data_IF_153247449932
#
_entry.id   IF_153247449932
#
_cell.length_a   1.000
_cell.length_b   1.000
_cell.length_c   1.000
_cell.angle_alpha   90.00
_cell.angle_beta   90.00
_cell.angle_gamma   90.00
#
_symmetry.space_group_name_H-M   'P 1'
#
loop_
_entity.id
_entity.type
_entity.pdbx_description
1 polymer ?
#
# COMPACT_ATOMS: atom_id res chain seq x y z
N UNK A 1 -23.12 -39.30 -41.28
CA UNK A 1 -23.23 -38.04 -41.78
C UNK A 1 -21.98 -37.53 -42.76
N UNK A 2 -22.37 -37.45 -43.64
CA UNK A 2 -21.29 -37.52 -45.35
C UNK A 2 -20.28 -36.23 -44.45
N UNK A 3 -19.34 -36.44 -45.40
CA UNK A 3 -17.43 -35.55 -45.11
C UNK A 3 -18.20 -34.07 -45.84
N UNK A 4 -18.51 -34.43 -46.32
CA UNK A 4 -19.13 -32.93 -46.86
C UNK A 4 -20.58 -31.82 -45.78
N UNK A 5 -21.34 -32.58 -44.68
CA UNK A 5 -21.45 -32.46 -44.53
C UNK A 5 -20.88 -31.58 -43.01
N UNK A 6 -19.91 -32.28 -42.60
CA UNK A 6 -18.91 -31.65 -41.66
C UNK A 6 -17.73 -30.41 -42.20
N UNK A 7 -17.61 -30.31 -43.11
CA UNK A 7 -17.01 -29.70 -44.46
C UNK A 7 -18.07 -28.29 -44.64
N UNK A 8 -18.94 -28.77 -44.67
CA UNK A 8 -20.46 -26.94 -44.96
C UNK A 8 -20.52 -26.58 -43.50
N UNK A 9 -20.52 -27.34 -42.39
CA UNK A 9 -20.49 -26.99 -40.98
C UNK A 9 -19.46 -25.97 -40.88
N UNK A 10 -17.65 -26.64 -40.80
CA UNK A 10 -16.71 -25.46 -41.16
C UNK A 10 -17.12 -24.67 -41.72
N UNK A 11 -17.34 -24.39 -42.87
CA UNK A 11 -17.66 -23.21 -43.80
C UNK A 11 -18.33 -22.08 -42.90
N UNK A 12 -19.55 -22.50 -42.43
CA UNK A 12 -20.01 -21.65 -41.82
C UNK A 12 -19.70 -21.19 -40.44
N UNK A 13 -18.65 -21.88 -39.90
CA UNK A 13 -17.72 -21.12 -38.54
C UNK A 13 -16.76 -20.05 -39.23
N UNK A 14 -16.56 -20.08 -40.50
CA UNK A 14 -15.74 -19.41 -40.69
C UNK A 14 -16.46 -17.86 -41.04
N UNK A 15 -15.61 -17.05 -39.86
CA UNK A 15 -16.21 -15.30 -39.81
C UNK A 15 -16.00 -15.04 -41.36
N UNK A 16 -16.99 -14.31 -42.48
CA UNK A 16 -17.29 -13.57 -43.50
C UNK A 16 -16.03 -12.91 -43.26
N UNK A 17 -15.69 -12.74 -44.35
CA UNK A 17 -14.71 -11.59 -44.88
C UNK A 17 -14.62 -10.01 -44.58
N UNK A 18 -16.03 -9.35 -44.57
CA UNK A 18 -16.45 -8.51 -44.21
C UNK A 18 -16.51 -8.72 -42.29
N UNK A 19 -16.78 -9.64 -41.89
CA UNK A 19 -16.75 -9.82 -40.44
C UNK A 19 -15.24 -9.94 -39.76
N UNK A 20 -14.24 -10.46 -41.12
CA UNK A 20 -12.53 -10.31 -40.04
C UNK A 20 -12.36 -8.68 -40.53
N UNK A 21 -12.58 -8.08 -41.64
CA UNK A 21 -12.54 -6.31 -41.58
C UNK A 21 -13.46 -5.62 -40.51
N UNK A 22 -14.03 -6.02 -40.10
CA UNK A 22 -14.97 -5.40 -39.02
C UNK A 22 -14.05 -5.21 -37.97
N UNK A 23 -14.01 -6.77 -37.58
CA UNK A 23 -13.22 -6.80 -36.11
C UNK A 23 -11.80 -6.44 -36.55
N UNK A 24 -10.88 -6.24 -37.96
CA UNK A 24 -9.58 -5.80 -37.76
C UNK A 24 -9.78 -4.21 -37.81
N UNK A 25 -10.86 -3.77 -38.38
CA UNK A 25 -10.66 -2.46 -38.08
C UNK A 25 -11.39 -1.51 -36.53
N UNK A 26 -11.96 -2.47 -35.80
CA UNK A 26 -12.17 -1.96 -34.26
C UNK A 26 -10.96 -2.78 -33.26
N UNK A 27 -10.21 -3.55 -33.50
CA UNK A 27 -9.17 -3.95 -33.01
C UNK A 27 -7.85 -2.59 -33.50
N UNK A 28 -7.65 -2.38 -34.87
CA UNK A 28 -6.55 -1.39 -35.11
C UNK A 28 -6.98 0.27 -33.93
N UNK A 29 -8.62 0.05 -34.14
CA UNK A 29 -8.81 1.60 -33.34
C UNK A 29 -8.69 1.29 -32.10
N UNK A 30 -8.58 0.34 -31.39
CA UNK A 30 -8.17 -0.60 -30.00
C UNK A 30 -6.84 0.08 -29.60
N UNK A 31 -5.96 -0.31 -30.63
CA UNK A 31 -4.51 -0.25 -30.62
C UNK A 31 -4.00 1.11 -30.64
N UNK A 32 -4.81 1.88 -31.69
CA UNK A 32 -4.42 3.24 -31.60
C UNK A 32 -4.75 4.42 -30.45
N UNK A 33 -5.81 3.84 -29.93
CA UNK A 33 -6.39 4.42 -28.48
C UNK A 33 -5.01 4.31 -27.18
N UNK A 34 -5.10 2.76 -27.42
CA UNK A 34 -3.86 2.49 -26.13
C UNK A 34 -2.64 2.55 -26.63
N UNK A 35 -2.28 2.93 -27.35
CA UNK A 35 -0.69 3.81 -27.77
C UNK A 35 -0.76 5.03 -27.53
N UNK A 36 -2.00 6.03 -28.00
CA UNK A 36 -2.20 7.33 -27.30
C UNK A 36 -2.44 7.53 -26.04
N UNK A 37 -2.84 6.55 -25.44
CA UNK A 37 -2.85 6.64 -23.91
C UNK A 37 -1.51 6.33 -23.04
N UNK A 38 -0.67 5.22 -23.75
CA UNK A 38 0.60 4.99 -23.01
C UNK A 38 1.62 5.94 -23.22
N UNK A 39 1.59 6.63 -24.61
CA UNK A 39 2.29 8.22 -24.64
C UNK A 39 2.01 8.97 -23.63
N UNK A 40 0.87 9.74 -23.30
CA UNK A 40 0.63 10.54 -22.55
C UNK A 40 0.61 10.00 -21.09
N UNK A 41 0.71 8.52 -20.56
CA UNK A 41 1.56 8.24 -19.11
C UNK A 41 2.59 8.84 -19.10
N UNK A 42 3.42 7.99 -20.19
CA UNK A 42 5.01 8.39 -20.29
C UNK A 42 5.61 9.66 -20.03
N UNK A 43 4.58 10.76 -21.17
CA UNK A 43 4.89 12.12 -20.90
C UNK A 43 4.83 12.20 -19.27
N UNK A 44 3.93 12.18 -18.83
CA UNK A 44 3.29 12.30 -17.46
C UNK A 44 4.15 11.96 -16.30
N UNK A 45 5.06 10.36 -16.57
CA UNK A 45 5.82 10.15 -15.58
C UNK A 45 6.87 10.67 -15.82
N UNK A 46 7.85 11.40 -17.17
CA UNK A 46 8.86 11.82 -17.14
C UNK A 46 8.81 13.50 -16.63
N UNK A 47 7.83 14.07 -16.86
CA UNK A 47 7.49 15.02 -16.57
C UNK A 47 7.15 15.01 -14.70
N UNK A 48 7.23 13.78 -14.30
CA UNK A 48 6.94 13.91 -12.59
C UNK A 48 8.36 13.62 -12.13
N UNK A 49 9.46 12.91 -13.00
CA UNK A 49 10.41 12.45 -12.35
C UNK A 49 11.80 13.88 -11.72
N UNK A 50 10.67 14.95 -11.43
CA UNK A 50 11.36 16.12 -10.69
C UNK A 50 11.44 15.39 -9.47
N UNK A 51 12.05 15.08 -8.51
CA UNK A 51 11.34 14.83 -7.15
C UNK A 51 11.15 16.19 -6.54
N UNK A 52 9.47 15.49 -6.33
CA UNK A 52 8.47 16.54 -5.44
C UNK A 52 9.30 16.28 -4.13
N UNK A 53 10.03 17.31 -3.34
CA UNK A 53 10.78 17.56 -2.30
C UNK A 53 9.11 17.64 -1.64
N UNK A 54 8.67 17.00 -0.66
CA UNK A 54 7.62 17.17 0.09
C UNK A 54 8.10 18.91 0.61
N UNK A 55 6.93 19.56 0.69
CA UNK A 55 7.40 20.83 1.11
C UNK A 55 7.92 21.16 2.49
N UNK A 56 9.21 21.37 3.04
CA UNK A 56 9.83 21.24 4.16
C UNK A 56 8.39 22.03 5.30
N UNK A 57 8.62 21.82 6.81
CA UNK A 57 7.59 22.16 7.29
C UNK A 57 8.08 23.69 7.62
N UNK A 58 7.51 24.89 7.84
CA UNK A 58 8.24 25.85 8.39
C UNK A 58 8.97 25.61 9.02
N UNK A 59 10.13 25.88 9.26
CA UNK A 59 11.70 26.13 10.36
C UNK A 59 11.93 24.49 10.02
N UNK A 60 12.22 23.90 9.27
CA UNK A 60 13.20 22.80 9.61
C UNK A 60 14.53 23.08 8.46
N UNK A 61 15.58 22.99 8.70
CA UNK A 61 16.49 23.46 8.29
C UNK A 61 17.09 21.45 6.88
N UNK A 62 17.58 21.92 5.73
CA UNK A 62 17.77 20.50 4.93
C UNK A 62 18.67 19.71 6.49
N UNK A 63 18.24 18.53 6.01
CA UNK A 63 19.72 17.25 6.77
C UNK A 63 20.71 16.97 6.14
N UNK A 64 21.73 17.21 6.65
CA UNK A 64 23.57 16.92 6.02
C UNK A 64 23.36 15.72 5.64
N UNK A 65 24.00 15.23 4.23
CA UNK A 65 24.11 13.58 4.27
C UNK A 65 24.82 13.18 5.27
N UNK A 66 25.71 13.85 6.29
CA UNK A 66 25.87 12.79 7.14
C UNK A 66 24.88 11.79 8.28
N UNK A 67 24.07 13.32 8.49
CA UNK A 67 22.89 13.03 9.02
C UNK A 67 21.71 12.41 8.93
N UNK A 68 21.83 11.86 7.62
CA UNK A 68 20.67 11.10 6.50
C UNK A 68 21.55 10.00 6.25
N UNK A 69 23.26 9.47 6.48
CA UNK A 69 23.50 8.36 7.12
C UNK A 69 23.36 7.79 8.11
N UNK A 70 23.43 8.68 9.02
CA UNK A 70 23.31 8.33 10.07
C UNK A 70 21.71 7.92 10.66
N UNK A 71 21.04 8.56 10.20
CA UNK A 71 19.19 7.59 9.94
C UNK A 71 18.87 6.84 9.48
N UNK A 72 19.80 6.15 8.25
CA UNK A 72 19.48 5.15 7.57
C UNK A 72 20.35 3.72 8.32
N UNK A 73 20.97 4.49 9.37
CA UNK A 73 21.84 3.19 9.61
C UNK A 73 21.01 1.75 10.33
N UNK A 74 20.90 0.92 9.70
CA UNK A 74 20.27 -0.25 10.66
C UNK A 74 20.21 -0.35 11.86
N UNK A 75 20.72 -0.25 13.11
CA UNK A 75 20.76 -0.41 14.23
C UNK A 75 19.58 0.91 14.49
N UNK A 76 19.73 1.68 14.30
CA UNK A 76 18.94 2.93 14.64
C UNK A 76 17.32 2.51 13.81
N UNK A 77 17.51 2.15 12.64
CA UNK A 77 16.06 1.62 12.35
C UNK A 77 15.33 0.94 13.37
N UNK A 78 16.13 -0.14 13.75
CA UNK A 78 15.51 -1.40 14.65
C UNK A 78 14.89 -0.44 15.70
N UNK A 79 15.93 0.13 16.63
CA UNK A 79 15.39 1.12 17.40
C UNK A 79 14.32 2.25 17.53
N UNK A 80 14.16 2.57 15.81
CA UNK A 80 12.78 2.96 15.76
C UNK A 80 11.59 2.66 15.69
N UNK A 81 11.90 1.23 15.16
CA UNK A 81 10.90 0.05 15.31
C UNK A 81 10.36 -0.45 16.49
N UNK A 82 11.20 -0.67 17.38
CA UNK A 82 11.17 -1.07 18.80
C UNK A 82 10.10 0.17 19.45
N UNK A 83 10.55 1.73 19.28
CA UNK A 83 9.80 2.83 19.83
C UNK A 83 8.18 2.96 19.18
N UNK A 84 7.97 2.56 17.90
CA UNK A 84 7.30 3.01 17.22
C UNK A 84 6.10 1.50 17.65
N UNK A 85 6.66 0.31 18.45
CA UNK A 85 5.98 -0.70 18.89
C UNK A 85 5.10 -0.44 20.35
N UNK A 86 6.73 0.40 21.02
CA UNK A 86 6.41 0.30 22.80
C UNK A 86 5.39 1.63 22.52
N UNK A 87 5.19 2.79 21.74
CA UNK A 87 3.87 3.77 21.73
C UNK A 87 2.92 3.47 21.41
N UNK A 88 3.17 2.22 20.25
CA UNK A 88 1.75 1.63 20.16
C UNK A 88 1.10 1.05 20.97
N UNK A 89 1.61 0.36 21.85
CA UNK A 89 1.19 -0.45 23.11
C UNK A 89 0.60 0.47 24.05
N UNK A 90 1.62 1.46 24.27
CA UNK A 90 1.54 2.57 25.49
C UNK A 90 -0.50 3.12 24.89
N UNK A 91 -0.27 3.38 23.59
CA UNK A 91 -1.54 4.29 23.35
C UNK A 91 -2.85 2.73 23.13
N UNK A 92 -2.82 1.51 22.95
CA UNK A 92 -3.63 0.60 23.35
C UNK A 92 -4.12 0.71 24.31
N UNK A 93 -3.06 0.81 25.55
CA UNK A 93 -3.55 0.74 27.34
C UNK A 93 -4.39 1.76 27.13
N UNK A 94 -3.34 3.03 27.17
CA UNK A 94 -4.20 4.07 27.38
C UNK A 94 -6.07 4.36 27.18
N UNK A 95 -5.90 3.58 25.71
CA UNK A 95 -7.51 4.10 25.02
C UNK A 95 -8.38 2.84 25.76
N UNK A 96 -7.47 2.02 25.80
CA UNK A 96 -8.54 1.15 26.76
C UNK A 96 -8.52 1.38 27.91
N UNK A 97 -7.92 1.81 29.22
CA UNK A 97 -8.23 2.17 30.34
C UNK A 97 -9.47 3.29 30.52
N UNK A 98 -9.23 4.21 29.25
CA UNK A 98 -10.33 5.08 29.65
C UNK A 98 -11.93 4.25 29.08
N UNK A 99 -11.85 3.81 27.84
CA UNK A 99 -12.79 2.52 27.46
C UNK A 99 -13.25 2.00 28.89
N UNK A 100 -12.42 1.53 30.19
CA UNK A 100 -12.95 0.81 30.99
C UNK A 100 -13.76 1.88 32.27
N UNK A 101 -12.64 2.87 32.09
CA UNK A 101 -13.51 4.19 33.14
C UNK A 101 -14.57 4.71 33.13
N UNK A 102 -15.45 4.33 31.40
CA UNK A 102 -16.56 5.27 31.00
C UNK A 102 -17.53 4.17 31.16
N UNK A 103 -16.99 2.54 30.92
CA UNK A 103 -17.46 1.71 30.97
C UNK A 103 -18.43 1.57 32.93
N UNK A 104 -17.67 1.44 33.31
CA UNK A 104 -17.67 1.50 35.01
C UNK A 104 -18.73 2.35 35.02
N UNK A 105 -18.50 4.00 34.24
CA UNK A 105 -19.70 5.17 34.63
C UNK A 105 -20.61 4.80 34.02
N UNK A 106 -20.80 4.29 33.07
CA UNK A 106 -21.83 3.64 32.36
C UNK A 106 -22.66 2.42 32.88
N UNK A 107 -22.18 1.75 33.94
CA UNK A 107 -22.86 0.09 34.52
C UNK A 107 -22.82 -0.58 33.10
N UNK A 108 -21.94 -0.13 31.82
CA UNK A 108 -21.88 -1.39 30.81
C UNK A 108 -20.68 -1.99 30.83
N UNK A 109 -21.00 -2.86 29.86
CA UNK A 109 -19.98 -3.70 29.77
C UNK A 109 -18.45 -2.97 28.60
N UNK A 110 -17.47 -3.06 28.27
CA UNK A 110 -16.50 -2.25 27.80
C UNK A 110 -17.06 -2.61 26.19
N UNK A 111 -17.16 -4.40 25.83
CA UNK A 111 -17.23 -4.15 24.46
C UNK A 111 -18.69 -3.57 23.73
N UNK A 112 -19.78 -3.19 24.94
CA UNK A 112 -20.48 -2.36 24.63
C UNK A 112 -20.50 -1.21 24.31
N UNK A 113 -19.66 -0.73 25.36
CA UNK A 113 -19.25 0.79 25.05
C UNK A 113 -18.00 0.92 23.70
N UNK A 114 -17.31 0.14 23.48
CA UNK A 114 -16.72 0.26 22.30
C UNK A 114 -17.72 0.10 21.10
N UNK A 115 -19.10 -0.70 20.89
CA UNK A 115 -19.77 -0.44 20.19
C UNK A 115 -20.77 0.78 20.23
N UNK A 116 -20.64 1.50 21.38
CA UNK A 116 -21.73 2.44 21.12
C UNK A 116 -20.46 3.74 20.58
N UNK A 117 -19.30 3.83 20.96
CA UNK A 117 -18.56 4.88 20.56
C UNK A 117 -17.98 4.37 18.83
N UNK A 118 -18.41 3.31 18.44
CA UNK A 118 -17.63 2.84 17.04
C UNK A 118 -16.18 2.64 17.17
N UNK A 119 -15.42 2.31 18.23
CA UNK A 119 -14.54 1.50 18.45
C UNK A 119 -13.55 0.47 17.75
N UNK A 120 -13.55 0.12 16.62
CA UNK A 120 -12.45 -0.85 15.94
C UNK A 120 -11.14 -1.01 16.52
N UNK A 121 -10.88 -2.23 17.51
CA UNK A 121 -9.53 -2.61 17.97
C UNK A 121 -8.83 -3.47 17.17
N UNK A 122 -7.54 -3.37 17.25
CA UNK A 122 -6.73 -4.65 16.23
C UNK A 122 -7.49 -5.59 16.57
N UNK A 123 -7.49 -6.04 17.84
CA UNK A 123 -8.10 -7.52 17.77
C UNK A 123 -9.04 -8.04 17.14
N UNK A 124 -9.77 -7.00 16.44
CA UNK A 124 -11.27 -7.49 15.69
C UNK A 124 -10.58 -7.50 14.91
N UNK A 125 -9.88 -6.61 13.90
CA UNK A 125 -9.08 -6.74 12.75
C UNK A 125 -8.49 -7.95 12.63
N UNK A 126 -7.68 -8.41 13.44
CA UNK A 126 -6.82 -9.67 13.70
C UNK A 126 -5.18 -9.51 13.72
N UNK A 127 -5.44 -8.30 13.86
CA UNK A 127 -3.84 -7.36 13.25
C UNK A 127 -2.79 -7.20 15.12
N UNK A 128 -1.67 -8.26 15.01
CA UNK A 128 -1.26 -8.50 15.94
C UNK A 128 -0.12 -7.87 16.27
N UNK A 129 0.63 -7.07 17.15
CA UNK A 129 1.26 -6.25 17.35
C UNK A 129 3.17 -7.45 17.49
N UNK A 130 3.45 -6.57 16.30
CA UNK A 130 5.04 -7.60 15.94
C UNK A 130 5.89 -7.74 17.28
N UNK A 131 7.06 -9.23 16.89
CA UNK A 131 7.77 -9.02 17.95
C UNK A 131 8.98 -7.91 17.85
N UNK A 132 9.51 -7.85 19.17
CA UNK A 132 10.35 -6.87 19.30
C UNK A 132 12.06 -7.51 19.05
N UNK A 133 12.51 -6.49 17.78
CA UNK A 133 13.59 -6.41 17.07
C UNK A 133 15.05 -6.63 18.12
N UNK A 134 16.08 -7.81 18.22
CA UNK A 134 17.24 -7.42 18.92
C UNK A 134 18.02 -6.24 18.35
N UNK A 135 18.44 -5.29 19.65
CA UNK A 135 19.08 -4.76 18.54
C UNK A 135 20.80 -4.67 19.22
N UNK A 136 22.05 -5.28 18.34
CA UNK A 136 23.29 -5.78 18.52
C UNK A 136 23.78 -4.14 19.29
N UNK A 137 24.25 -4.64 20.67
CA UNK A 137 24.88 -3.82 21.49
C UNK A 137 26.79 -3.82 21.13
N UNK A 138 26.72 -4.03 19.97
CA UNK A 138 28.43 -3.96 19.61
C UNK A 138 29.18 -2.62 19.67
N UNK A 139 29.95 -2.35 20.42
CA UNK A 139 30.48 -0.83 20.38
C UNK A 139 30.88 -0.38 18.89
N UNK A 140 30.36 0.98 18.26
CA UNK A 140 31.36 0.99 17.68
C UNK A 140 32.54 1.81 17.99
N UNK A 141 33.97 1.50 17.85
CA UNK A 141 35.13 1.14 17.60
C UNK A 141 35.03 2.65 17.21
N UNK A 142 35.72 3.61 18.26
CA UNK A 142 36.34 4.97 17.53
C UNK A 142 37.56 4.62 16.92
N UNK A 143 37.59 4.71 15.35
CA UNK A 143 38.84 5.11 15.03
C UNK A 143 39.03 6.40 15.08
N UNK A 144 40.43 6.50 15.50
CA UNK A 144 41.19 7.18 16.16
C UNK A 144 42.09 8.13 14.82
#
# INVERSE_FOLDING_TARGET
>A
ESQVQKELATIKQVLSNDEINKQQKELEAAVADLSTRLSDTKARIQASKEPKQNPLRPGQKPKTPAQLARERCPRRMRIRINNMRDMWKKHKEKCMDFVDQLSDAMEKKPKDVCKLLDLETDEMVGVKIPPKQEVDNHPMTKKK
#
